data_IF_742228266669
#
_entry.id   IF_742228266669
#
_cell.length_a   1.000
_cell.length_b   1.000
_cell.length_c   1.000
_cell.angle_alpha   90.00
_cell.angle_beta   90.00
_cell.angle_gamma   90.00
#
_symmetry.space_group_name_H-M   'P 1'
#
loop_
_entity.id
_entity.type
_entity.pdbx_description
1 polymer ?
#
# COMPACT_ATOMS: atom_id res chain seq x y z
N UNK A 1 -60.67 22.22 24.64
CA UNK A 1 -59.71 22.08 25.61
C UNK A 1 -58.96 21.69 24.05
N UNK A 2 -57.99 22.74 23.63
CA UNK A 2 -57.02 21.85 22.50
C UNK A 2 -55.80 21.53 23.15
N UNK A 3 -55.36 20.34 22.27
CA UNK A 3 -54.72 19.52 22.25
C UNK A 3 -53.41 19.67 20.93
N UNK A 4 -52.17 20.35 20.55
CA UNK A 4 -51.15 20.09 20.10
C UNK A 4 -50.64 19.65 19.80
N UNK A 5 -50.66 18.62 18.69
CA UNK A 5 -49.80 17.43 17.84
C UNK A 5 -48.65 18.10 17.83
N UNK A 6 -47.43 18.21 18.14
CA UNK A 6 -46.04 18.59 18.08
C UNK A 6 -45.80 17.24 17.26
N UNK A 7 -45.39 17.38 16.21
CA UNK A 7 -44.62 16.09 15.46
C UNK A 7 -43.02 16.52 15.20
N UNK A 8 -42.56 15.66 16.03
CA UNK A 8 -41.09 15.88 16.03
C UNK A 8 -40.61 15.20 14.74
N UNK A 9 -40.11 16.01 13.76
CA UNK A 9 -39.44 14.89 12.08
C UNK A 9 -37.90 14.55 12.95
N UNK A 10 -37.74 13.64 13.18
CA UNK A 10 -36.53 12.81 13.15
C UNK A 10 -35.86 13.21 12.48
N UNK A 11 -34.55 13.81 12.44
CA UNK A 11 -33.49 14.12 11.07
C UNK A 11 -32.29 12.80 12.18
N UNK A 12 -32.81 12.10 10.63
CA UNK A 12 -31.40 11.26 10.73
C UNK A 12 -30.29 11.87 10.34
N UNK A 13 -29.24 11.46 12.00
CA UNK A 13 -27.73 11.65 11.18
C UNK A 13 -26.92 10.94 10.68
N UNK A 14 -26.81 10.67 9.91
CA UNK A 14 -25.90 9.15 9.24
C UNK A 14 -24.57 10.14 9.43
N UNK A 15 -23.85 8.93 10.05
CA UNK A 15 -22.64 8.83 10.19
C UNK A 15 -21.80 8.72 9.40
N UNK A 16 -20.87 9.66 8.18
CA UNK A 16 -19.96 9.60 7.03
C UNK A 16 -19.24 8.71 8.16
N UNK A 17 -18.94 7.52 7.69
CA UNK A 17 -18.23 6.56 8.00
C UNK A 17 -16.76 6.71 7.49
N UNK A 18 -15.78 7.52 8.00
CA UNK A 18 -14.42 8.01 7.22
C UNK A 18 -13.98 6.74 8.01
N UNK A 19 -13.50 5.66 6.86
CA UNK A 19 -13.01 4.37 6.60
C UNK A 19 -11.59 5.02 6.14
N UNK A 20 -10.24 4.94 6.98
CA UNK A 20 -8.85 5.09 6.43
C UNK A 20 -8.61 5.11 4.84
N UNK A 21 -8.36 5.97 4.02
CA UNK A 21 -7.76 5.37 2.75
C UNK A 21 -6.88 4.43 3.16
N UNK A 22 -7.15 2.86 2.64
CA UNK A 22 -6.05 1.97 2.55
C UNK A 22 -4.74 2.92 1.07
N UNK A 23 -4.20 2.33 1.88
CA UNK A 23 -2.63 2.57 0.83
C UNK A 23 -2.83 1.57 -0.03
N UNK A 24 -2.09 2.25 -1.40
CA UNK A 24 -2.26 1.55 -2.68
C UNK A 24 -1.10 0.46 -2.64
N UNK A 25 -1.56 -1.03 -3.20
CA UNK A 25 -0.32 -1.54 -2.99
C UNK A 25 0.65 -1.75 -4.19
N UNK A 26 1.38 -2.04 -3.74
CA UNK A 26 2.75 -1.79 -4.94
C UNK A 26 3.44 -3.52 -4.81
N UNK A 27 3.62 -4.27 -5.82
CA UNK A 27 4.70 -5.64 -5.71
C UNK A 27 5.76 -5.41 -6.63
N UNK A 28 6.60 -6.06 -6.17
CA UNK A 28 8.43 -6.04 -6.82
C UNK A 28 8.16 -7.61 -7.44
N UNK A 29 8.30 -7.08 -9.19
CA UNK A 29 7.93 -8.14 -9.94
C UNK A 29 9.03 -7.99 -11.36
N UNK A 30 10.54 -7.21 -10.52
CA UNK A 30 11.73 -7.19 -11.58
C UNK A 30 11.75 -7.17 -12.85
N UNK A 31 10.85 -6.37 -13.33
CA UNK A 31 10.40 -6.70 -14.71
C UNK A 31 11.45 -5.66 -15.21
N UNK A 32 12.38 -4.31 -14.67
CA UNK A 32 13.25 -3.18 -15.17
C UNK A 32 14.42 -4.60 -15.93
N UNK A 33 15.11 -5.82 -15.07
CA UNK A 33 15.83 -6.12 -14.92
C UNK A 33 17.46 -5.33 -13.95
N UNK A 34 16.69 -4.77 -12.81
CA UNK A 34 17.20 -4.21 -11.89
C UNK A 34 17.13 -4.84 -10.55
N UNK A 35 17.70 -4.42 -9.69
CA UNK A 35 17.21 -4.90 -8.22
C UNK A 35 17.15 -3.72 -7.34
N UNK A 36 17.32 -2.97 -8.07
CA UNK A 36 16.89 -0.85 -7.43
C UNK A 36 15.84 -0.81 -7.26
N UNK A 37 15.09 -0.15 -6.00
CA UNK A 37 13.76 0.48 -5.48
C UNK A 37 13.85 1.77 -6.10
N UNK A 38 14.45 2.18 -6.46
CA UNK A 38 14.26 3.47 -7.80
C UNK A 38 13.74 3.36 -9.11
N UNK A 39 13.98 2.14 -9.59
CA UNK A 39 13.55 1.72 -10.47
C UNK A 39 12.32 1.15 -10.51
N UNK A 40 11.56 2.17 -11.05
CA UNK A 40 10.24 2.25 -11.50
C UNK A 40 9.49 1.42 -12.14
N UNK A 41 10.48 0.53 -13.27
CA UNK A 41 9.89 -0.54 -13.83
C UNK A 41 10.01 -1.95 -13.23
N UNK A 42 10.84 -1.90 -11.97
CA UNK A 42 10.43 -3.39 -11.17
C UNK A 42 9.39 -3.73 -10.26
N UNK A 43 8.38 -2.39 -10.34
CA UNK A 43 7.04 -2.64 -9.09
C UNK A 43 6.03 -2.55 -10.61
N UNK A 44 5.32 -3.77 -9.53
CA UNK A 44 3.58 -3.94 -10.43
C UNK A 44 2.39 -2.93 -9.01
N UNK A 45 1.98 -2.02 -9.48
CA UNK A 45 2.05 -1.41 -10.99
C UNK A 45 3.36 -0.56 -10.91
N UNK A 46 3.80 0.01 -12.32
CA UNK A 46 5.34 0.65 -12.11
C UNK A 46 4.83 2.01 -11.54
N UNK A 47 6.02 2.40 -10.79
CA UNK A 47 6.02 3.71 -10.16
C UNK A 47 6.40 3.66 -8.70
N UNK A 48 6.52 4.81 -8.35
CA UNK A 48 6.76 5.49 -6.83
C UNK A 48 6.49 4.35 -5.77
N UNK A 49 7.39 3.55 -5.08
CA UNK A 49 6.66 3.01 -3.63
C UNK A 49 6.31 3.93 -2.53
N UNK A 50 7.10 5.06 -2.52
CA UNK A 50 6.50 6.12 -1.60
C UNK A 50 4.81 5.92 -0.98
N UNK A 51 4.55 5.69 0.44
CA UNK A 51 3.18 6.15 0.46
C UNK A 51 2.67 4.11 0.50
N UNK A 52 2.93 3.70 -0.66
CA UNK A 52 2.44 2.63 -0.48
C UNK A 52 2.64 1.40 0.35
N UNK A 53 1.60 0.28 0.25
CA UNK A 53 1.72 -0.91 0.79
C UNK A 53 2.60 -2.23 -0.09
N UNK A 54 4.31 -2.41 0.20
CA UNK A 54 4.84 -3.11 -0.41
C UNK A 54 4.89 -4.72 -0.26
N UNK A 55 5.10 -5.08 -1.37
CA UNK A 55 4.59 -6.91 -1.51
C UNK A 55 5.95 -7.25 -2.40
N UNK A 56 7.21 -8.35 -1.71
CA UNK A 56 8.02 -8.60 -2.32
C UNK A 56 8.09 -10.22 -2.14
N UNK A 57 8.14 -11.09 -2.93
CA UNK A 57 8.14 -12.54 -2.84
C UNK A 57 7.13 -13.03 -3.21
N UNK A 58 5.84 -11.85 -3.28
CA UNK A 58 4.84 -12.64 -3.88
C UNK A 58 4.14 -13.00 -5.04
N UNK A 59 5.13 -12.48 -5.97
CA UNK A 59 4.71 -13.24 -7.48
C UNK A 59 6.45 -13.80 -7.33
N UNK A 60 5.75 -15.14 -8.38
CA UNK A 60 7.02 -15.89 -9.09
C UNK A 60 8.49 -15.68 -9.38
N UNK A 61 8.49 -14.23 -10.00
CA UNK A 61 9.49 -13.73 -10.55
C UNK A 61 10.13 -13.25 -9.37
N UNK A 62 9.53 -13.01 -8.39
CA UNK A 62 10.09 -12.29 -7.43
C UNK A 62 10.54 -13.51 -5.83
N UNK A 63 10.56 -14.65 -6.10
CA UNK A 63 10.86 -15.40 -5.39
C UNK A 63 12.25 -15.48 -5.09
N UNK A 64 12.60 -15.85 -4.02
CA UNK A 64 13.86 -15.06 -3.69
C UNK A 64 14.76 -14.25 -4.01
N UNK A 65 13.92 -13.29 -4.30
CA UNK A 65 14.56 -12.24 -4.61
C UNK A 65 15.31 -11.46 -3.69
N UNK A 66 16.57 -10.88 -4.07
CA UNK A 66 17.50 -9.79 -2.97
C UNK A 66 17.07 -8.42 -3.70
N UNK A 67 16.11 -8.04 -3.08
CA UNK A 67 16.24 -6.15 -3.43
C UNK A 67 17.43 -5.05 -2.76
N UNK A 68 17.34 -3.88 -3.34
CA UNK A 68 18.45 -3.40 -3.01
C UNK A 68 17.84 -1.86 -2.77
N UNK A 69 17.63 -1.41 -1.72
CA UNK A 69 17.02 -0.16 -1.10
C UNK A 69 17.97 0.99 -1.20
N UNK A 70 17.78 1.55 -2.37
CA UNK A 70 18.95 2.64 -2.51
C UNK A 70 18.46 3.88 -2.44
N UNK A 71 17.44 4.14 -1.69
CA UNK A 71 17.00 5.78 -1.65
C UNK A 71 16.48 5.07 -0.62
N UNK A 72 15.81 6.55 0.27
CA UNK A 72 14.52 6.54 1.29
C UNK A 72 13.34 6.48 1.03
N UNK A 73 12.71 5.61 1.25
CA UNK A 73 11.30 5.68 1.13
C UNK A 73 10.51 5.19 2.74
N UNK A 74 9.38 6.49 2.79
CA UNK A 74 8.49 5.99 3.76
C UNK A 74 7.08 5.55 2.67
N UNK A 75 7.14 4.22 3.24
CA UNK A 75 5.99 2.81 3.02
C UNK A 75 4.98 2.90 3.86
N UNK A 76 3.66 2.69 3.65
CA UNK A 76 2.65 2.17 4.51
C UNK A 76 2.75 0.76 5.12
N UNK A 77 3.57 -0.12 4.36
CA UNK A 77 3.65 -1.38 5.12
C UNK A 77 5.29 -2.02 4.30
N UNK A 78 5.36 -3.02 4.43
CA UNK A 78 6.52 -3.81 3.98
C UNK A 78 6.42 -5.44 4.47
N UNK A 79 5.94 -6.26 3.11
CA UNK A 79 5.56 -7.78 3.44
C UNK A 79 6.46 -8.15 2.86
N UNK A 80 7.54 -9.31 3.37
CA UNK A 80 8.26 -9.94 2.46
C UNK A 80 8.11 -11.56 2.70
N UNK A 81 7.96 -12.26 1.51
CA UNK A 81 7.68 -13.55 1.85
C UNK A 81 8.85 -14.80 1.14
N UNK A 82 8.58 -15.84 0.78
CA UNK A 82 9.18 -16.67 -0.09
C UNK A 82 10.29 -16.83 -0.23
N UNK A 83 11.03 -16.53 0.71
CA UNK A 83 12.82 -16.39 0.77
C UNK A 83 13.23 -15.14 0.21
N UNK A 84 12.42 -13.83 -0.29
CA UNK A 84 12.76 -12.98 -0.85
C UNK A 84 13.53 -11.96 0.66
N UNK A 85 14.38 -10.63 0.24
CA UNK A 85 14.96 -9.76 1.01
C UNK A 85 15.35 -8.47 0.25
N UNK A 86 15.42 -7.39 1.16
CA UNK A 86 16.14 -6.24 0.86
C UNK A 86 17.19 -5.71 2.09
N UNK A 87 18.70 -5.55 1.26
CA UNK A 87 19.43 -5.21 1.20
C UNK A 87 19.35 -3.41 1.04
N UNK A 88 20.25 -2.55 1.70
CA UNK A 88 20.40 -1.61 1.90
C UNK A 88 21.81 -0.74 1.92
N UNK A 89 22.78 -1.79 1.63
CA UNK A 89 24.09 -1.69 0.93
C UNK A 89 24.36 -2.91 0.00
N UNK A 90 24.91 -2.63 -0.66
CA UNK A 90 25.68 -3.62 -1.70
C UNK A 90 27.30 -3.89 -1.29
N UNK A 91 27.28 -4.65 0.28
CA UNK A 91 28.16 -4.98 1.08
C UNK A 91 28.45 -6.73 0.82
#
# INVERSE_FOLDING_TARGET
MNRYHVSIVALILLPLANSPLAAAQRNWDGGAGTLSWGDFSNWSPNGNPAGDDIFIGNLESAGNATTLLDQSYAVDSLTIRNGADVVNSSD
#
